data_IF_289926908227
#
_entry.id   IF_289926908227
#
_cell.length_a   1.000
_cell.length_b   1.000
_cell.length_c   1.000
_cell.angle_alpha   90.00
_cell.angle_beta   90.00
_cell.angle_gamma   90.00
#
_symmetry.space_group_name_H-M   'P 1'
#
loop_
_entity.id
_entity.type
_entity.pdbx_description
1 polymer ?
#
# COMPACT_ATOMS: atom_id res chain seq x y z
N UNK A 1 -12.01 13.14 -9.32
CA UNK A 1 -11.52 12.11 -8.39
C UNK A 1 -11.26 12.51 -7.26
N UNK A 2 -11.74 11.85 -6.26
CA UNK A 2 -11.18 12.57 -4.94
C UNK A 2 -9.72 12.11 -4.66
N UNK A 3 -9.25 12.82 -4.05
CA UNK A 3 -8.28 12.27 -3.47
C UNK A 3 -7.80 11.12 -2.75
N UNK A 4 -8.92 10.71 -2.70
CA UNK A 4 -8.85 9.26 -1.74
C UNK A 4 -9.38 8.43 -2.57
N UNK A 5 -10.19 8.58 -3.33
CA UNK A 5 -10.03 7.42 -5.10
C UNK A 5 -8.54 7.53 -6.00
N UNK A 6 -8.22 8.35 -5.73
CA UNK A 6 -6.68 8.85 -6.45
C UNK A 6 -5.75 7.73 -5.47
N UNK A 7 -5.33 7.81 -4.20
CA UNK A 7 -4.60 7.41 -3.05
C UNK A 7 -4.76 5.72 -3.41
N UNK A 8 -6.33 5.31 -3.53
CA UNK A 8 -6.89 4.02 -3.59
C UNK A 8 -6.13 3.11 -4.89
N UNK A 9 -6.31 3.53 -6.08
CA UNK A 9 -5.58 3.73 -7.23
C UNK A 9 -3.84 3.52 -7.84
N UNK A 10 -3.74 4.54 -6.56
CA UNK A 10 -2.46 4.45 -6.13
C UNK A 10 -1.23 3.81 -5.98
N UNK A 11 -2.13 2.68 -4.70
CA UNK A 11 -1.87 1.50 -3.98
C UNK A 11 -2.28 0.67 -4.49
N UNK A 12 -3.40 0.40 -5.31
CA UNK A 12 -2.91 -1.04 -6.17
C UNK A 12 -2.34 -0.85 -7.15
N UNK A 13 -1.84 0.07 -7.67
CA UNK A 13 -0.72 0.23 -8.47
C UNK A 13 0.31 -0.22 -8.13
N UNK A 14 1.16 0.54 -6.77
CA UNK A 14 2.09 -0.05 -6.07
C UNK A 14 1.93 -1.17 -6.00
N UNK A 15 1.07 -1.89 -5.55
CA UNK A 15 1.14 -3.49 -5.50
C UNK A 15 0.79 -4.12 -6.65
N UNK A 16 0.66 -4.04 -7.81
CA UNK A 16 0.55 -4.31 -8.82
C UNK A 16 2.57 -4.51 -9.32
N UNK A 17 2.91 -3.18 -9.43
CA UNK A 17 4.77 -3.07 -9.77
C UNK A 17 5.65 -4.04 -8.62
N UNK A 18 4.87 -3.89 -7.40
CA UNK A 18 5.10 -4.78 -6.46
C UNK A 18 5.63 -6.26 -6.85
N UNK A 19 3.91 -6.90 -7.68
CA UNK A 19 4.03 -8.10 -7.72
C UNK A 19 4.56 -8.44 -9.13
N UNK A 20 4.40 -7.87 -10.03
CA UNK A 20 5.23 -7.94 -10.90
C UNK A 20 6.85 -7.93 -11.02
N UNK A 21 7.77 -7.30 -9.81
CA UNK A 21 8.77 -7.32 -9.33
C UNK A 21 9.19 -8.32 -8.92
N UNK A 22 8.27 -9.07 -8.66
CA UNK A 22 8.58 -10.35 -8.09
C UNK A 22 7.81 -11.69 -9.16
N UNK A 23 7.36 -11.56 -9.67
CA UNK A 23 7.61 -12.55 -11.16
C UNK A 23 8.81 -12.38 -11.94
N UNK A 24 9.39 -11.09 -12.24
CA UNK A 24 10.71 -10.55 -12.99
C UNK A 24 11.94 -11.51 -11.60
N UNK A 25 11.97 -12.57 -11.01
CA UNK A 25 12.87 -13.41 -10.65
C UNK A 25 13.47 -12.54 -9.59
N UNK A 26 12.33 -11.38 -9.44
CA UNK A 26 12.23 -10.78 -7.60
C UNK A 26 14.05 -9.79 -7.88
N UNK A 27 13.31 -8.71 -9.14
CA UNK A 27 13.73 -7.48 -9.36
C UNK A 27 13.69 -6.67 -8.21
N UNK A 28 14.31 -6.38 -7.41
CA UNK A 28 14.78 -5.30 -6.38
C UNK A 28 14.23 -3.92 -6.75
N UNK A 29 14.28 -3.53 -7.90
CA UNK A 29 13.90 -2.21 -8.53
C UNK A 29 12.22 -2.02 -8.62
N UNK A 30 12.07 -2.77 -9.41
CA UNK A 30 10.74 -3.04 -9.54
C UNK A 30 9.81 -3.09 -8.23
N UNK A 31 10.16 -4.09 -7.09
CA UNK A 31 9.62 -3.64 -5.56
C UNK A 31 9.92 -2.80 -4.77
N UNK A 32 11.19 -1.62 -5.40
CA UNK A 32 11.30 -1.08 -4.31
C UNK A 32 10.07 0.01 -5.20
N UNK A 33 10.05 0.61 -6.43
CA UNK A 33 9.27 1.43 -6.92
C UNK A 33 7.66 1.25 -6.46
N UNK A 34 7.42 -0.08 -6.32
CA UNK A 34 5.98 -0.70 -6.01
C UNK A 34 5.67 -0.18 -4.55
N UNK A 35 6.63 -0.35 -3.62
CA UNK A 35 6.54 0.28 -2.58
C UNK A 35 6.46 1.71 -2.06
N UNK A 36 7.49 2.11 -3.26
CA UNK A 36 7.67 4.37 -3.25
C UNK A 36 6.04 4.05 -3.51
N UNK A 37 5.17 3.70 -4.46
CA UNK A 37 3.78 3.98 -4.77
C UNK A 37 2.86 3.86 -3.87
N UNK A 38 3.10 2.73 -2.98
CA UNK A 38 2.67 2.15 -2.14
C UNK A 38 2.29 3.71 -1.17
N UNK A 39 3.81 3.91 -0.50
CA UNK A 39 3.82 5.24 0.19
C UNK A 39 2.95 6.51 0.08
N UNK A 40 3.57 6.45 -1.65
CA UNK A 40 2.69 7.89 -2.14
C UNK A 40 1.25 7.43 -1.99
N UNK A 41 0.60 6.44 -2.49
CA UNK A 41 -0.90 6.37 -2.52
C UNK A 41 -1.64 6.57 -1.10
N UNK A 42 -0.82 6.03 -0.24
CA UNK A 42 -1.44 5.75 1.21
C UNK A 42 -1.17 7.42 1.92
N UNK A 43 -0.10 8.29 1.24
CA UNK A 43 0.02 9.92 1.27
C UNK A 43 -1.04 10.58 0.77
N UNK A 44 -1.25 10.02 -0.01
CA UNK A 44 -2.64 10.99 -1.35
C UNK A 44 -3.61 10.71 -0.40
N UNK A 45 -4.25 9.20 0.00
CA UNK A 45 -5.18 9.07 0.65
C UNK A 45 -5.55 9.47 1.76
N UNK A 46 -4.62 9.97 2.84
CA UNK A 46 -4.64 10.37 3.98
C UNK A 46 -4.17 12.16 4.17
N UNK A 47 -4.78 11.98 2.85
CA UNK A 47 -4.49 14.17 1.91
C UNK A 47 -3.24 14.39 2.88
N UNK A 48 -1.97 14.07 2.22
CA UNK A 48 -0.83 14.28 2.91
C UNK A 48 -0.37 14.12 4.70
N UNK A 49 -1.06 13.68 5.29
CA UNK A 49 -0.76 13.86 6.73
C UNK A 49 0.71 12.84 7.05
N UNK A 50 1.22 13.50 6.84
CA UNK A 50 2.47 12.37 7.28
C UNK A 50 3.03 12.05 8.71
N UNK A 51 2.54 12.87 9.70
CA UNK A 51 1.80 13.13 10.88
C UNK A 51 1.27 11.38 11.36
N UNK A 52 0.58 10.34 10.49
CA UNK A 52 -0.37 9.33 10.19
C UNK A 52 1.13 8.63 10.54
N UNK A 53 2.28 8.54 10.16
CA UNK A 53 3.14 7.45 10.49
C UNK A 53 3.90 7.87 11.54
N UNK A 54 4.20 8.68 11.80
CA UNK A 54 5.06 9.18 13.28
C UNK A 54 4.10 9.40 14.78
N UNK A 55 3.33 8.91 13.98
CA UNK A 55 1.98 8.42 15.54
C UNK A 55 2.47 7.18 16.62
N UNK A 56 2.44 7.74 17.66
CA UNK A 56 2.99 6.68 18.67
C UNK A 56 2.02 5.21 18.52
N UNK A 57 0.87 5.34 17.90
CA UNK A 57 -0.25 4.32 18.64
C UNK A 57 0.50 3.57 17.13
N UNK A 58 0.47 4.38 15.71
CA UNK A 58 1.02 3.38 14.64
C UNK A 58 2.64 3.64 14.58
N UNK A 59 3.49 3.93 15.21
CA UNK A 59 5.07 3.09 15.26
C UNK A 59 5.30 2.12 14.97
N UNK A 60 4.29 0.84 15.06
CA UNK A 60 4.19 -0.32 15.17
C UNK A 60 3.87 -0.55 13.64
N UNK A 61 3.08 -0.20 13.05
CA UNK A 61 2.85 -0.45 11.61
C UNK A 61 4.14 0.04 10.29
N UNK A 62 4.81 1.68 11.14
CA UNK A 62 5.79 1.97 10.43
C UNK A 62 6.79 1.53 10.58
N UNK A 63 7.02 0.59 11.58
CA UNK A 63 8.64 0.19 12.01
C UNK A 63 8.60 -1.26 11.46
N UNK A 64 7.60 -2.24 10.81
CA UNK A 64 6.99 -3.42 9.98
C UNK A 64 7.09 -3.17 8.92
N UNK A 65 6.67 -1.91 8.27
CA UNK A 65 6.92 -1.38 7.20
C UNK A 65 8.24 -1.00 6.33
N UNK A 66 9.20 -0.25 7.14
CA UNK A 66 10.47 -0.04 7.17
C UNK A 66 11.41 -1.39 7.11
N UNK A 67 10.89 -2.50 8.17
CA UNK A 67 11.94 -3.65 8.21
C UNK A 67 11.38 -4.72 6.74
N UNK A 68 10.14 -4.44 6.76
CA UNK A 68 9.42 -5.30 5.35
C UNK A 68 10.79 -4.98 3.91
N UNK A 69 10.87 -3.89 4.13
CA UNK A 69 11.62 -2.53 3.05
C UNK A 69 13.06 -2.75 2.77
N UNK A 70 13.45 -3.40 4.08
CA UNK A 70 14.74 -3.38 4.37
C UNK A 70 15.00 -4.93 4.25
N UNK A 71 14.26 -5.98 4.38
CA UNK A 71 14.13 -7.09 4.38
C UNK A 71 14.26 -7.72 2.41
N UNK A 72 13.21 -6.85 2.08
CA UNK A 72 13.53 -7.19 0.41
C UNK A 72 14.96 -6.64 -0.46
N UNK A 73 15.49 -5.71 0.34
CA UNK A 73 16.87 -5.48 0.15
C UNK A 73 17.90 -6.14 0.15
N UNK A 74 17.70 -7.19 0.80
CA UNK A 74 18.72 -8.55 1.62
C UNK A 74 18.33 -9.70 0.80
N UNK A 75 17.97 -9.80 -0.48
CA UNK A 75 17.58 -10.88 -0.94
C UNK A 75 16.42 -11.86 -0.73
N UNK A 76 15.63 -11.90 0.40
CA UNK A 76 14.76 -12.06 1.66
C UNK A 76 13.25 -11.17 0.73
N UNK A 77 12.96 -11.28 -0.26
CA UNK A 77 11.98 -10.28 -1.08
C UNK A 77 10.50 -10.64 -1.22
N UNK A 78 10.50 -12.21 -0.62
CA UNK A 78 9.20 -12.71 -0.10
C UNK A 78 8.70 -12.31 1.28
N UNK A 79 9.34 -12.76 1.95
CA UNK A 79 9.32 -12.64 3.73
C UNK A 79 9.12 -10.71 4.06
N UNK A 80 9.94 -10.22 3.16
CA UNK A 80 9.67 -8.70 3.02
C UNK A 80 8.23 -8.06 2.79
N UNK A 81 7.78 -8.93 2.04
CA UNK A 81 6.27 -8.80 1.41
C UNK A 81 5.56 -8.89 2.36
N UNK A 82 5.67 -9.83 2.84
CA UNK A 82 4.45 -10.14 4.34
C UNK A 82 4.49 -9.44 5.33
N UNK A 83 6.06 -8.77 5.48
CA UNK A 83 5.79 -8.07 6.66
C UNK A 83 5.46 -6.84 6.32
N UNK A 84 5.91 -6.11 5.04
CA UNK A 84 5.13 -4.72 4.75
C UNK A 84 3.80 -5.04 4.44
N UNK A 85 2.93 -5.80 4.02
CA UNK A 85 1.69 -6.14 3.91
C UNK A 85 1.19 -6.14 5.44
N UNK A 86 1.31 -6.96 6.69
CA UNK A 86 1.11 -6.39 7.77
C UNK A 86 0.88 -5.00 8.60
N UNK A 87 2.46 -4.28 7.84
CA UNK A 87 2.65 -2.89 8.16
C UNK A 87 1.53 -2.03 7.59
N UNK A 88 1.38 -2.25 6.27
CA UNK A 88 0.43 -1.09 5.65
C UNK A 88 -1.11 -1.61 6.37
N UNK A 89 -0.99 -2.96 6.52
CA UNK A 89 -2.71 -3.19 7.26
C UNK A 89 -2.89 -2.69 8.76
N UNK A 90 -1.51 -2.66 9.31
CA UNK A 90 -1.86 -2.05 10.62
C UNK A 90 -1.89 -0.50 10.85
N UNK A 91 -1.09 -0.01 9.51
CA UNK A 91 -1.02 1.46 8.86
C UNK A 91 -2.54 1.73 9.04
N UNK A 92 -3.12 1.13 8.08
CA UNK A 92 -4.53 1.45 7.33
C UNK A 92 -5.90 1.11 8.37
N UNK A 93 -5.66 0.16 9.04
CA UNK A 93 -6.28 -0.29 10.04
C UNK A 93 -7.50 0.63 10.90
N UNK A 94 -7.09 1.95 11.49
CA UNK A 94 -8.03 3.08 11.76
C UNK A 94 -8.64 3.69 10.58
N UNK A 95 -8.47 3.36 9.24
CA UNK A 95 -9.12 3.74 7.88
C UNK A 95 -10.19 2.30 7.37
N UNK A 96 -10.32 1.30 8.12
CA UNK A 96 -10.50 0.25 7.07
C UNK A 96 -11.77 1.10 6.69
N UNK A 97 -12.76 1.03 7.46
CA UNK A 97 -14.62 1.12 7.54
C UNK A 97 -14.69 2.53 6.03
N UNK A 98 -13.89 2.98 5.82
CA UNK A 98 -13.59 3.86 4.68
C UNK A 98 -13.30 3.04 3.19
N UNK A 99 -12.03 2.81 3.43
CA UNK A 99 -11.51 2.04 2.79
C UNK A 99 -12.25 0.86 1.99
N UNK A 100 -13.08 -0.08 2.91
CA UNK A 100 -14.10 -0.71 2.34
C UNK A 100 -15.19 -0.64 1.58
N UNK A 101 -15.78 0.60 2.31
CA UNK A 101 -17.40 1.14 1.55
C UNK A 101 -16.04 2.00 0.29
N UNK A 102 -15.01 2.75 -0.08
CA UNK A 102 -14.55 2.86 -0.80
C UNK A 102 -14.84 1.94 -2.21
N UNK A 103 -13.67 0.91 -1.71
CA UNK A 103 -14.03 -0.09 -2.77
C UNK A 103 -15.26 -0.72 -2.99
N UNK A 104 -16.44 -0.96 -2.27
CA UNK A 104 -17.34 -1.66 -2.30
C UNK A 104 -18.14 -0.62 -3.22
N UNK A 105 -18.02 0.49 -3.13
CA UNK A 105 -18.84 1.55 -4.08
C UNK A 105 -18.34 1.65 -5.46
N UNK A 106 -16.58 1.32 -5.60
CA UNK A 106 -16.31 1.65 -6.63
C UNK A 106 -16.04 0.44 -7.53
N UNK A 107 -16.59 -0.80 -6.80
CA UNK A 107 -16.47 -1.83 -7.52
C UNK A 107 -17.85 -2.21 -8.25
N UNK A 108 -19.35 -1.56 -7.24
CA UNK A 108 -20.36 -1.59 -7.72
C UNK A 108 -20.63 -0.36 -9.15
N UNK A 109 -19.70 0.46 -9.26
CA UNK A 109 -19.76 1.61 -10.32
C UNK A 109 -18.64 0.91 -11.25
N UNK A 110 -18.13 0.38 -11.39
CA UNK A 110 -17.10 -0.24 -12.20
C UNK A 110 -18.15 -1.39 -12.63
N UNK A 111 -19.00 -2.57 -12.07
CA UNK A 111 -19.69 -3.62 -12.64
C UNK A 111 -20.91 -2.85 -13.42
N UNK A 112 -21.60 -1.14 -12.48
CA UNK A 112 -22.72 -0.37 -13.71
C UNK A 112 -22.40 -0.13 -14.46
N UNK A 113 -20.77 0.25 -14.90
CA UNK A 113 -20.76 0.73 -16.23
C UNK A 113 -19.82 -0.20 -17.18
N UNK A 114 -19.99 -1.05 -16.90
CA UNK A 114 -19.67 -2.95 -17.41
C UNK A 114 -20.73 -3.06 -18.49
N UNK A 115 -21.96 -2.89 -17.95
CA UNK A 115 -23.60 -3.09 -18.51
C UNK A 115 -24.22 -1.64 -19.30
#
# INVERSE_FOLDING_TARGET
MDFSETGIFTIGFGFFFFVTGMMCLGDKGMALAGNLLVIIGILIFTRGNFMMFLSRTKLKGTTLFVLGLAFMLKKVLVLGFFIELIGIFILISDKIPSFKNLIRNFFFKLFRFVK
#
